data_IF_811138575519
#
_entry.id   IF_811138575519
#
_cell.length_a   1.000
_cell.length_b   1.000
_cell.length_c   1.000
_cell.angle_alpha   90.00
_cell.angle_beta   90.00
_cell.angle_gamma   90.00
#
_symmetry.space_group_name_H-M   'P 1'
#
loop_
_entity.id
_entity.type
_entity.pdbx_description
1 polymer ?
#
# COMPACT_ATOMS: atom_id res chain seq x y z
N UNK A 1 37.84 -7.19 5.48
CA UNK A 1 36.97 -7.99 6.58
C UNK A 1 36.75 -6.68 7.81
N UNK A 2 36.11 -5.91 7.40
CA UNK A 2 35.26 -4.90 8.64
C UNK A 2 33.94 -5.54 8.67
N UNK A 3 33.77 -5.31 10.31
CA UNK A 3 33.00 -6.24 10.71
C UNK A 3 31.96 -5.17 10.67
N UNK A 4 30.97 -5.57 10.04
CA UNK A 4 29.23 -5.34 9.82
C UNK A 4 28.86 -4.91 11.36
N UNK A 5 28.63 -3.54 11.37
CA UNK A 5 27.69 -2.86 12.69
C UNK A 5 26.39 -3.38 12.71
N UNK A 6 26.52 -4.14 12.82
CA UNK A 6 25.30 -5.09 13.46
C UNK A 6 24.93 -4.98 14.84
N UNK A 7 24.47 -3.97 15.81
CA UNK A 7 24.23 -4.23 16.97
C UNK A 7 22.83 -3.33 17.45
N UNK A 8 21.81 -4.47 17.41
CA UNK A 8 20.45 -3.68 17.61
C UNK A 8 20.36 -2.77 18.76
N UNK A 9 20.78 -1.49 18.33
CA UNK A 9 19.94 -0.86 19.59
C UNK A 9 18.77 -1.25 20.55
N UNK A 10 19.32 -1.36 21.55
CA UNK A 10 17.92 -1.67 22.46
C UNK A 10 16.39 -0.45 22.70
N UNK A 11 17.11 0.82 22.00
CA UNK A 11 16.02 1.65 21.63
C UNK A 11 15.30 1.65 20.67
N UNK A 12 14.09 2.38 20.50
CA UNK A 12 13.30 2.46 19.38
C UNK A 12 13.71 3.34 18.28
N UNK A 13 13.25 2.60 17.13
CA UNK A 13 13.66 2.87 15.63
C UNK A 13 13.13 4.38 15.65
N UNK A 14 14.32 5.08 15.66
CA UNK A 14 14.21 6.67 15.29
C UNK A 14 13.81 6.91 14.00
N UNK A 15 12.55 7.29 13.79
CA UNK A 15 11.91 7.26 12.61
C UNK A 15 11.60 8.80 12.43
N UNK A 16 11.74 8.81 10.89
CA UNK A 16 11.36 10.15 10.47
C UNK A 16 9.80 9.97 8.86
N UNK A 17 8.96 10.98 8.98
CA UNK A 17 7.69 10.96 7.93
C UNK A 17 7.99 12.13 7.78
N UNK A 18 8.28 11.87 5.45
CA UNK A 18 8.27 12.68 4.72
C UNK A 18 6.83 13.20 4.03
N UNK A 19 6.10 14.09 4.48
CA UNK A 19 4.92 14.19 4.04
C UNK A 19 3.99 13.98 4.66
N UNK A 20 3.02 14.87 5.11
CA UNK A 20 2.08 14.73 5.95
C UNK A 20 0.96 15.55 5.25
N UNK A 21 0.51 14.69 4.73
CA UNK A 21 -1.00 14.81 4.17
C UNK A 21 -1.52 13.58 4.23
N UNK A 22 -2.50 12.50 3.43
CA UNK A 22 -3.19 11.78 3.76
C UNK A 22 -2.53 10.60 4.05
N UNK A 23 -1.22 10.12 2.97
CA UNK A 23 -0.65 9.08 3.72
C UNK A 23 0.34 9.02 5.23
N UNK A 24 0.88 10.22 5.28
CA UNK A 24 1.98 10.38 6.34
C UNK A 24 0.85 10.57 7.73
N UNK A 25 -0.65 11.55 7.44
CA UNK A 25 -1.32 11.46 8.55
C UNK A 25 -2.03 10.33 9.05
N UNK A 26 -2.49 9.69 8.07
CA UNK A 26 -3.51 9.13 7.92
C UNK A 26 -3.14 7.40 8.74
N UNK A 27 -1.95 6.90 7.46
CA UNK A 27 -1.32 5.39 7.88
C UNK A 27 -0.58 5.42 8.49
N UNK A 28 0.97 6.32 7.74
CA UNK A 28 2.07 6.14 8.71
C UNK A 28 2.47 6.82 10.03
N UNK A 29 2.21 7.82 10.32
CA UNK A 29 2.24 8.73 11.83
C UNK A 29 1.78 8.01 12.84
N UNK A 30 0.49 7.52 13.10
CA UNK A 30 -0.49 6.72 13.56
C UNK A 30 0.30 5.22 14.32
N UNK A 31 0.41 4.82 12.78
CA UNK A 31 0.94 3.18 13.31
C UNK A 31 1.98 3.15 13.88
N UNK A 32 3.21 4.29 13.64
CA UNK A 32 4.34 4.09 13.98
C UNK A 32 4.58 4.46 15.53
N UNK A 33 3.68 5.67 15.74
CA UNK A 33 3.36 6.71 17.27
C UNK A 33 2.51 5.10 18.15
N UNK A 34 2.04 4.24 17.39
CA UNK A 34 1.29 3.36 18.35
C UNK A 34 2.30 1.85 18.61
N UNK A 35 3.23 2.17 18.03
CA UNK A 35 4.33 0.88 17.85
C UNK A 35 5.49 1.32 18.79
N UNK A 36 5.57 0.50 20.19
CA UNK A 36 6.70 0.61 20.68
C UNK A 36 7.89 0.45 20.22
N UNK A 37 8.13 -0.32 19.28
CA UNK A 37 9.39 -0.70 18.80
C UNK A 37 10.16 1.01 18.36
N UNK A 38 9.12 2.43 17.88
CA UNK A 38 9.78 3.04 16.91
C UNK A 38 9.56 4.18 17.90
N UNK A 39 10.14 4.77 17.57
CA UNK A 39 10.11 6.96 18.18
C UNK A 39 9.38 7.21 16.65
N UNK A 40 8.82 8.54 16.75
CA UNK A 40 8.31 9.28 15.76
C UNK A 40 9.35 10.47 16.37
N UNK A 41 10.37 10.71 15.81
CA UNK A 41 11.34 11.92 15.82
C UNK A 41 11.21 12.93 14.67
N UNK A 42 11.05 12.92 13.58
CA UNK A 42 10.52 13.90 12.28
C UNK A 42 9.54 14.02 11.87
N UNK A 43 9.21 14.99 11.54
CA UNK A 43 7.76 15.54 10.32
C UNK A 43 8.11 16.18 9.60
N UNK A 44 8.45 16.10 8.05
CA UNK A 44 8.27 16.74 7.07
C UNK A 44 7.38 17.08 6.40
N UNK A 45 6.95 18.47 6.93
CA UNK A 45 5.62 18.86 5.77
C UNK A 45 6.07 21.21 5.41
N UNK A 46 6.37 21.40 4.30
CA UNK A 46 5.87 22.87 3.94
C UNK A 46 4.52 23.33 4.41
N UNK A 47 4.04 22.82 3.98
CA UNK A 47 2.60 23.26 4.98
C UNK A 47 2.42 24.08 6.14
N UNK A 48 1.88 25.01 6.44
CA UNK A 48 1.86 25.58 7.80
C UNK A 48 0.92 24.60 8.59
N UNK A 49 -0.38 24.89 7.78
CA UNK A 49 -1.64 24.17 8.52
C UNK A 49 -1.29 22.56 9.16
N UNK A 50 -0.35 21.79 8.49
CA UNK A 50 -0.35 20.75 8.67
C UNK A 50 1.09 20.54 9.43
N UNK A 51 1.96 21.38 9.48
CA UNK A 51 2.70 21.60 10.91
C UNK A 51 2.69 21.73 12.26
N UNK A 52 1.06 22.98 12.15
CA UNK A 52 0.77 23.16 13.14
C UNK A 52 -0.24 22.15 13.68
N UNK A 53 -0.76 20.94 12.81
CA UNK A 53 -1.37 19.50 13.44
C UNK A 53 -0.88 18.67 13.84
N UNK A 54 0.29 18.41 12.95
CA UNK A 54 1.18 17.62 13.56
C UNK A 54 2.03 17.96 14.83
N UNK A 55 2.96 19.40 15.40
CA UNK A 55 3.13 19.40 15.97
C UNK A 55 2.13 19.31 17.39
N UNK A 56 0.36 19.30 17.28
CA UNK A 56 -0.31 19.20 18.26
C UNK A 56 -0.48 17.58 18.56
N UNK A 57 -0.28 16.79 17.34
CA UNK A 57 -0.33 15.29 17.51
C UNK A 57 0.27 14.43 18.09
N UNK A 58 1.69 14.93 17.52
CA UNK A 58 2.84 14.17 17.96
C UNK A 58 4.06 15.60 18.40
N UNK A 59 3.53 15.76 19.68
CA UNK A 59 4.51 17.24 20.59
C UNK A 59 6.03 16.86 20.79
N UNK A 60 6.49 15.28 20.86
CA UNK A 60 7.69 15.05 20.68
C UNK A 60 8.05 15.20 19.48
N UNK A 61 7.60 14.92 17.92
CA UNK A 61 8.41 15.07 16.87
C UNK A 61 8.93 16.12 16.92
N UNK A 62 9.73 16.70 16.20
CA UNK A 62 10.24 17.24 15.22
C UNK A 62 9.54 18.21 14.26
N UNK A 63 9.18 18.78 13.87
CA UNK A 63 8.40 19.46 12.84
C UNK A 63 9.34 20.24 11.82
N UNK A 64 9.86 20.01 10.77
CA UNK A 64 10.93 20.12 9.44
C UNK A 64 10.16 20.70 8.54
N UNK A 65 10.19 21.69 7.82
CA UNK A 65 9.91 22.19 6.29
C UNK A 65 10.07 21.17 5.13
N UNK A 66 11.66 21.10 5.14
CA UNK A 66 12.19 20.39 3.66
C UNK A 66 12.74 18.82 4.11
N UNK A 67 12.80 18.58 3.08
CA UNK A 67 13.56 16.87 2.94
C UNK A 67 15.11 17.53 3.22
N UNK A 68 15.06 18.69 2.88
CA UNK A 68 16.79 18.95 3.33
C UNK A 68 17.48 19.07 4.57
N UNK A 69 16.44 20.04 5.32
CA UNK A 69 16.10 20.08 7.19
C UNK A 69 16.32 18.74 7.38
N UNK A 70 15.73 17.78 6.96
CA UNK A 70 15.93 15.98 8.01
C UNK A 70 17.02 15.52 7.56
N UNK A 71 17.46 15.58 6.14
CA UNK A 71 18.85 14.89 5.76
C UNK A 71 19.79 15.39 6.45
N UNK A 72 19.60 16.79 6.68
CA UNK A 72 21.06 17.34 7.81
C UNK A 72 20.75 17.02 9.15
N UNK A 73 19.75 16.20 9.82
CA UNK A 73 19.59 15.04 11.12
C UNK A 73 19.52 13.83 10.67
N UNK A 74 20.36 12.80 9.59
CA UNK A 74 20.28 11.59 9.06
C UNK A 74 21.05 10.69 10.38
N UNK A 75 22.10 11.58 11.27
CA UNK A 75 22.46 11.19 12.24
C UNK A 75 22.57 10.14 13.47
N UNK A 76 20.63 11.19 13.63
CA UNK A 76 19.91 10.98 14.32
C UNK A 76 18.54 9.99 14.43
N UNK A 77 18.68 9.47 13.30
CA UNK A 77 17.91 8.70 12.79
C UNK A 77 18.00 7.08 12.23
N UNK A 78 17.05 6.15 12.25
CA UNK A 78 17.87 4.79 11.99
C UNK A 78 16.35 4.44 10.89
N UNK A 79 15.59 5.31 10.48
CA UNK A 79 14.56 5.02 9.16
C UNK A 79 13.78 6.12 9.01
N UNK A 80 13.47 6.35 7.26
CA UNK A 80 12.75 7.50 7.12
C UNK A 80 11.80 6.35 5.91
N UNK A 81 10.39 7.10 6.11
CA UNK A 81 8.84 7.03 5.67
C UNK A 81 8.69 7.75 4.64
N UNK A 82 8.45 7.53 3.29
CA UNK A 82 7.93 8.80 2.49
C UNK A 82 6.47 7.96 2.23
N UNK A 83 5.79 9.55 2.44
CA UNK A 83 4.38 9.41 2.54
C UNK A 83 4.21 10.24 1.49
N UNK A 84 4.63 11.03 0.53
CA UNK A 84 4.65 12.16 -0.91
C UNK A 84 4.17 11.75 -1.77
N UNK A 85 3.83 12.27 -2.95
CA UNK A 85 3.37 12.05 -4.15
C UNK A 85 4.51 11.04 -5.10
N UNK A 86 3.76 10.53 -5.72
CA UNK A 86 4.90 9.02 -6.10
C UNK A 86 6.10 9.88 -7.07
N UNK A 87 5.88 10.93 -7.16
CA UNK A 87 6.80 11.54 -8.59
C UNK A 87 8.21 11.97 -7.54
N UNK A 88 8.00 12.19 -6.49
CA UNK A 88 9.04 12.45 -5.85
C UNK A 88 9.67 11.42 -4.89
N UNK A 89 9.47 9.84 -5.17
CA UNK A 89 9.72 8.87 -4.40
C UNK A 89 11.29 8.55 -4.44
N UNK A 90 11.70 8.98 -6.09
CA UNK A 90 12.77 8.13 -6.45
C UNK A 90 13.82 9.21 -5.61
N UNK A 91 13.66 10.07 -5.82
CA UNK A 91 14.78 10.89 -5.61
C UNK A 91 14.97 10.89 -4.22
N UNK A 92 13.78 11.24 -3.36
CA UNK A 92 13.96 11.22 -1.83
C UNK A 92 13.87 9.79 -0.83
N UNK A 93 14.00 8.47 -1.84
CA UNK A 93 14.40 6.99 -1.36
C UNK A 93 15.87 7.49 -1.72
N UNK A 94 16.35 7.54 -3.06
CA UNK A 94 17.74 7.42 -3.49
C UNK A 94 18.85 8.28 -2.43
N UNK A 95 18.26 9.49 -1.98
CA UNK A 95 18.66 10.42 -0.90
C UNK A 95 18.93 9.82 0.70
N UNK A 96 17.76 9.22 0.73
CA UNK A 96 17.88 8.12 2.44
C UNK A 96 19.24 7.14 2.21
N UNK A 97 18.85 6.32 0.90
CA UNK A 97 19.75 5.40 1.04
C UNK A 97 21.32 5.79 0.67
N UNK A 98 21.75 7.15 -0.21
CA UNK A 98 22.92 7.79 -0.05
C UNK A 98 23.24 8.01 1.23
N UNK A 99 22.53 8.75 2.60
CA UNK A 99 22.71 8.65 4.01
C UNK A 99 23.05 7.39 4.77
N UNK A 100 22.78 6.46 4.48
CA UNK A 100 22.63 4.92 4.81
C UNK A 100 21.20 4.50 5.82
N UNK A 101 20.23 5.20 5.50
CA UNK A 101 19.23 4.64 5.95
C UNK A 101 17.82 4.16 5.42
N UNK A 102 17.61 2.78 6.34
CA UNK A 102 16.63 2.49 5.66
C UNK A 102 15.41 2.84 5.37
N UNK A 103 14.39 2.16 3.92
CA UNK A 103 13.36 3.35 3.78
C UNK A 103 11.96 2.49 3.37
N UNK A 104 10.70 3.27 3.98
CA UNK A 104 10.01 2.89 3.64
C UNK A 104 9.65 3.79 2.70
N UNK A 105 8.99 3.27 1.39
CA UNK A 105 8.29 4.00 0.11
C UNK A 105 6.82 3.66 0.51
N UNK A 106 6.14 4.63 0.10
CA UNK A 106 4.43 4.62 -0.07
C UNK A 106 4.00 4.35 -1.22
N UNK A 107 2.96 3.62 -1.44
CA UNK A 107 2.83 3.39 -3.24
C UNK A 107 1.94 4.24 -3.60
N UNK A 108 2.03 4.39 -4.82
CA UNK A 108 3.28 3.46 -5.99
C UNK A 108 4.57 3.37 -5.70
N UNK A 109 5.28 2.08 -5.54
CA UNK A 109 6.68 2.48 -5.25
C UNK A 109 6.80 3.66 -5.93
N UNK A 110 7.80 3.34 -7.36
CA UNK A 110 7.81 5.11 -8.58
C UNK A 110 6.60 5.29 -9.42
N UNK A 111 7.55 5.85 -9.96
CA UNK A 111 6.69 6.22 -11.40
C UNK A 111 6.98 5.17 -12.23
N UNK A 112 8.14 4.63 -12.51
CA UNK A 112 8.48 3.82 -13.59
C UNK A 112 9.61 2.31 -13.26
N UNK A 113 9.33 1.29 -13.67
CA UNK A 113 10.11 0.35 -13.01
C UNK A 113 11.38 0.22 -13.15
N UNK A 114 12.39 1.23 -14.35
CA UNK A 114 13.80 1.79 -14.30
C UNK A 114 14.20 1.87 -13.48
N UNK A 115 12.93 3.02 -12.59
CA UNK A 115 13.55 3.55 -11.37
C UNK A 115 13.71 3.05 -10.15
N UNK A 116 12.93 1.64 -10.03
CA UNK A 116 12.37 0.71 -9.10
C UNK A 116 13.57 0.16 -9.16
N UNK A 117 13.97 -0.57 -10.17
CA UNK A 117 15.19 -1.74 -10.43
C UNK A 117 16.38 -1.14 -9.75
N UNK A 118 16.39 0.50 -9.97
CA UNK A 118 17.99 1.47 -9.79
C UNK A 118 17.55 1.50 -8.17
N UNK A 119 16.61 1.88 -7.57
CA UNK A 119 16.84 2.16 -5.90
C UNK A 119 17.03 0.66 -5.20
N UNK A 120 16.34 -0.72 -5.90
CA UNK A 120 17.17 -1.63 -5.32
C UNK A 120 18.55 -2.22 -5.33
N UNK A 121 18.88 -1.90 -6.51
CA UNK A 121 20.35 -1.79 -6.98
C UNK A 121 21.07 -0.93 -5.66
N UNK A 122 20.88 -0.16 -5.44
CA UNK A 122 21.45 1.19 -4.64
C UNK A 122 21.23 0.91 -3.30
N UNK A 123 20.01 -0.09 -2.56
CA UNK A 123 19.98 0.16 -1.54
C UNK A 123 20.59 -1.19 -1.06
N UNK A 124 20.50 -2.09 -1.92
CA UNK A 124 21.91 -3.44 -1.78
C UNK A 124 23.15 -2.76 -1.58
N UNK A 125 23.85 -2.16 -2.58
CA UNK A 125 24.75 -1.73 -2.69
C UNK A 125 25.37 -1.02 -1.16
N UNK A 126 23.65 -0.41 -0.66
CA UNK A 126 24.24 0.52 0.33
C UNK A 126 24.43 -0.19 1.70
N UNK A 127 24.04 -1.67 1.57
CA UNK A 127 23.09 -2.55 2.83
C UNK A 127 22.44 -2.23 3.36
N UNK A 128 21.28 -1.29 2.92
CA UNK A 128 20.62 -0.82 3.68
C UNK A 128 18.60 -1.20 3.39
N UNK A 129 17.97 -1.87 4.36
CA UNK A 129 16.70 -2.07 3.69
C UNK A 129 16.14 -1.24 2.91
N UNK A 130 14.76 -1.37 1.89
CA UNK A 130 13.87 -0.62 1.31
C UNK A 130 13.03 -1.54 1.37
N UNK A 131 11.61 -1.02 1.49
CA UNK A 131 10.40 -1.90 1.27
C UNK A 131 9.45 -0.94 0.86
N UNK A 132 8.04 -1.61 0.54
CA UNK A 132 6.86 -0.72 -0.12
C UNK A 132 5.74 -1.16 0.69
N UNK A 133 5.12 0.20 1.34
CA UNK A 133 3.76 0.29 1.46
C UNK A 133 2.93 -0.26 1.22
N UNK A 134 2.53 -1.53 1.05
CA UNK A 134 1.31 -2.53 0.18
C UNK A 134 0.73 -2.97 1.54
N UNK A 135 -0.06 -1.51 2.26
CA UNK A 135 -0.89 -1.75 3.33
C UNK A 135 -1.96 -2.67 3.31
N UNK A 136 -2.64 -3.06 2.03
CA UNK A 136 -4.13 -3.59 1.54
C UNK A 136 -3.68 -4.82 2.17
N UNK A 137 -2.38 -5.45 1.96
CA UNK A 137 -1.97 -6.82 2.34
C UNK A 137 -2.34 -7.19 3.65
N UNK A 138 -2.73 -6.35 4.25
CA UNK A 138 -2.98 -6.24 5.43
C UNK A 138 -5.05 -5.74 6.40
N UNK A 139 -5.33 -5.43 4.66
CA UNK A 139 -7.03 -5.52 4.75
C UNK A 139 -7.97 -6.75 5.80
N UNK A 140 -9.30 -6.21 6.01
CA UNK A 140 -9.62 -7.77 6.88
C UNK A 140 -10.14 -8.67 5.72
N UNK A 141 -10.27 -8.52 4.23
CA UNK A 141 -11.06 -8.73 3.34
C UNK A 141 -9.67 -9.52 2.31
N UNK A 142 -9.19 -8.75 2.91
CA UNK A 142 -7.57 -9.84 2.03
C UNK A 142 -7.15 -10.95 2.93
N UNK A 143 -6.95 -10.37 4.17
CA UNK A 143 -6.66 -11.73 4.94
C UNK A 143 -7.45 -12.70 5.31
N UNK A 144 -8.70 -12.65 5.23
CA UNK A 144 -9.81 -13.34 4.90
C UNK A 144 -9.66 -13.78 3.69
N UNK A 145 -9.75 -13.77 2.73
CA UNK A 145 -9.97 -14.29 1.13
C UNK A 145 -8.54 -14.81 1.69
N UNK A 146 -7.06 -14.59 1.61
CA UNK A 146 -6.05 -15.20 1.61
C UNK A 146 -5.95 -16.38 2.56
N UNK A 147 -6.50 -16.73 3.74
CA UNK A 147 -7.12 -17.58 4.81
C UNK A 147 -8.27 -18.64 3.87
N UNK A 148 -8.95 -18.24 3.43
CA UNK A 148 -9.57 -19.49 2.62
C UNK A 148 -9.22 -20.28 1.02
N UNK A 149 -8.64 -19.32 0.42
CA UNK A 149 -7.83 -19.95 -0.56
C UNK A 149 -6.56 -20.78 0.31
N UNK A 150 -5.75 -20.27 1.11
CA UNK A 150 -4.54 -21.06 1.89
C UNK A 150 -5.51 -22.72 2.17
N UNK A 151 -6.14 -22.07 3.24
CA UNK A 151 -7.12 -23.39 3.73
C UNK A 151 -7.95 -24.64 2.60
N UNK A 152 -7.28 -23.77 1.17
CA UNK A 152 -7.96 -24.82 -0.25
C UNK A 152 -9.96 -25.18 0.09
N UNK A 153 -10.70 -24.03 0.72
CA UNK A 153 -11.86 -24.51 0.96
C UNK A 153 -12.60 -23.87 -0.21
N UNK A 154 -12.02 -23.36 -1.01
CA UNK A 154 -12.63 -22.82 -2.48
C UNK A 154 -12.81 -24.30 -3.14
N UNK A 155 -11.38 -24.68 -2.88
CA UNK A 155 -10.85 -25.70 -4.30
C UNK A 155 -9.91 -24.95 -4.69
N UNK A 156 -9.95 -25.56 -6.02
CA UNK A 156 -9.04 -24.86 -6.90
C UNK A 156 -9.40 -23.63 -7.62
N UNK A 157 -9.01 -22.49 -7.56
CA UNK A 157 -9.63 -20.91 -7.58
C UNK A 157 -9.25 -21.41 -9.24
N UNK A 158 -10.37 -20.45 -9.92
CA UNK A 158 -10.33 -20.50 -11.37
C UNK A 158 -10.37 -19.17 -12.02
N UNK A 159 -11.10 -18.43 -11.05
CA UNK A 159 -11.28 -17.05 -11.25
C UNK A 159 -11.89 -15.83 -10.15
N UNK A 160 -10.82 -15.09 -10.28
CA UNK A 160 -10.69 -13.76 -8.97
C UNK A 160 -11.28 -12.62 -9.47
N UNK A 161 -12.01 -12.33 -9.21
CA UNK A 161 -12.70 -10.76 -9.30
C UNK A 161 -12.44 -10.00 -8.20
N UNK A 162 -11.83 -8.72 -8.75
CA UNK A 162 -11.24 -7.64 -7.30
C UNK A 162 -12.03 -6.10 -7.92
N UNK A 163 -12.32 -5.24 -6.93
CA UNK A 163 -12.92 -4.30 -7.45
C UNK A 163 -12.98 -2.87 -6.13
N UNK A 164 -12.01 -2.19 -6.94
CA UNK A 164 -12.21 -0.76 -6.12
C UNK A 164 -13.00 0.61 -7.15
N UNK A 165 -14.00 0.34 -6.21
CA UNK A 165 -15.08 1.25 -7.08
C UNK A 165 -15.81 2.46 -6.31
N UNK A 166 -15.89 3.50 -6.80
CA UNK A 166 -16.65 4.97 -6.05
C UNK A 166 -17.48 5.53 -6.92
N UNK A 167 -18.47 6.23 -6.46
CA UNK A 167 -19.15 7.46 -6.77
C UNK A 167 -18.22 8.58 -6.85
N UNK A 168 -17.33 8.99 -7.69
CA UNK A 168 -16.76 10.70 -7.04
C UNK A 168 -16.72 11.37 -8.88
N UNK A 169 -18.18 11.92 -9.16
CA UNK A 169 -17.50 12.55 -10.46
C UNK A 169 -16.96 14.08 -10.12
N UNK A 170 -16.60 14.42 -9.43
CA UNK A 170 -16.21 15.85 -9.20
C UNK A 170 -14.88 15.45 -8.62
N UNK A 171 -14.23 14.50 -8.68
CA UNK A 171 -12.99 14.30 -8.16
C UNK A 171 -13.07 13.37 -7.01
N UNK A 172 -11.03 13.33 -6.22
CA UNK A 172 -10.72 13.29 -5.18
C UNK A 172 -10.34 14.41 -4.44
N UNK A 173 -10.54 15.75 -5.00
CA UNK A 173 -10.19 17.09 -4.51
C UNK A 173 -9.08 17.01 -3.94
N UNK A 174 -7.85 16.16 -4.92
CA UNK A 174 -6.74 16.56 -4.51
C UNK A 174 -5.43 16.22 -5.71
N UNK A 175 -3.82 16.25 -5.37
CA UNK A 175 -3.21 15.79 -6.47
C UNK A 175 -4.01 14.57 -8.08
N UNK A 176 -4.47 14.17 -6.84
CA UNK A 176 -4.80 12.64 -7.97
C UNK A 176 -5.50 13.20 -8.94
N UNK A 177 -6.37 14.03 -9.14
CA UNK A 177 -7.17 14.69 -10.44
C UNK A 177 -6.44 15.38 -11.43
N UNK A 178 -5.55 16.17 -10.63
CA UNK A 178 -4.56 16.73 -12.01
C UNK A 178 -3.33 16.25 -12.52
N UNK A 179 -3.02 14.89 -11.68
CA UNK A 179 -1.37 14.35 -12.14
C UNK A 179 -1.43 13.72 -13.23
N UNK A 180 -0.54 13.89 -14.03
CA UNK A 180 -0.03 13.13 -15.47
C UNK A 180 -0.60 12.05 -15.05
N UNK A 181 0.02 10.83 -15.58
CA UNK A 181 0.46 9.52 -16.10
C UNK A 181 1.82 9.36 -15.65
N UNK A 182 2.53 10.16 -15.92
CA UNK A 182 4.23 10.30 -16.36
C UNK A 182 4.72 10.83 -14.96
N UNK A 183 3.50 11.50 -13.34
CA UNK A 183 3.77 11.46 -12.45
C UNK A 183 3.51 10.79 -11.47
N UNK A 184 2.56 9.46 -12.32
CA UNK A 184 2.21 8.41 -11.12
C UNK A 184 0.30 8.81 -11.00
N UNK A 185 -0.12 9.12 -11.59
CA UNK A 185 -1.74 10.03 -11.84
C UNK A 185 -1.67 8.62 -12.80
N UNK A 186 -3.95 8.98 -12.65
CA UNK A 186 -4.38 7.95 -12.79
C UNK A 186 -5.04 6.90 -11.67
N UNK A 187 -6.31 6.21 -12.18
CA UNK A 187 -6.45 5.41 -10.94
C UNK A 187 -6.05 4.33 -11.26
N UNK A 188 -5.12 3.51 -12.37
CA UNK A 188 -4.62 2.47 -12.96
C UNK A 188 -3.29 2.54 -11.72
N UNK A 189 -2.49 3.62 -11.92
CA UNK A 189 -1.49 3.33 -11.25
C UNK A 189 -1.62 3.69 -9.54
N UNK A 190 -2.55 4.32 -9.12
CA UNK A 190 -3.01 4.65 -7.64
C UNK A 190 -4.06 3.73 -7.29
N UNK A 191 -4.84 2.66 -7.59
CA UNK A 191 -5.55 1.57 -7.18
C UNK A 191 -5.26 0.28 -7.57
N UNK A 192 -4.93 0.32 -9.13
CA UNK A 192 -4.05 -1.02 -9.51
C UNK A 192 -3.15 -1.50 -9.06
N UNK A 193 -2.08 -0.83 -8.44
CA UNK A 193 -0.84 -0.94 -7.86
C UNK A 193 -1.64 -1.68 -6.55
N UNK A 194 -3.07 -2.04 -6.05
CA UNK A 194 -3.22 -2.47 -5.10
C UNK A 194 -3.96 -3.79 -5.41
N UNK A 195 -4.68 -4.00 -6.58
CA UNK A 195 -5.08 -4.91 -6.82
C UNK A 195 -4.85 -5.55 -7.45
N UNK A 196 -3.67 -5.46 -8.66
CA UNK A 196 -2.43 -6.40 -9.20
C UNK A 196 -1.60 -7.06 -7.94
N UNK A 197 -1.18 -5.97 -6.95
CA UNK A 197 -0.28 -6.81 -5.78
C UNK A 197 -0.89 -7.87 -5.07
N UNK A 198 -2.29 -7.99 -4.43
CA UNK A 198 -3.11 -8.96 -3.95
C UNK A 198 -2.92 -9.62 -5.14
N UNK A 199 -3.44 -9.46 -6.51
CA UNK A 199 -3.53 -10.97 -7.14
C UNK A 199 -2.51 -11.78 -7.37
N UNK A 200 -1.25 -10.75 -7.46
CA UNK A 200 0.27 -12.02 -7.47
C UNK A 200 0.44 -12.51 -6.06
N UNK A 201 -0.01 -11.94 -5.00
CA UNK A 201 0.20 -12.40 -3.60
C UNK A 201 -0.37 -13.77 -3.32
N UNK A 202 -2.03 -13.88 -4.01
CA UNK A 202 -2.39 -14.81 -4.09
C UNK A 202 -2.18 -15.84 -5.19
N UNK A 203 -1.94 -15.57 -6.17
CA UNK A 203 -2.37 -16.66 -7.34
C UNK A 203 -0.63 -16.76 -7.84
N UNK A 204 0.31 -16.20 -7.60
CA UNK A 204 1.77 -15.99 -8.04
C UNK A 204 2.17 -15.12 -9.36
N UNK A 205 3.05 -15.52 -9.99
CA UNK A 205 3.50 -14.36 -11.12
C UNK A 205 2.68 -14.72 -12.50
N UNK A 206 2.57 -13.31 -12.92
CA UNK A 206 1.90 -13.18 -14.46
C UNK A 206 2.14 -13.59 -14.96
N UNK A 207 1.81 -14.00 -16.07
CA UNK A 207 2.17 -14.47 -17.24
C UNK A 207 1.48 -14.19 -18.82
N UNK A 208 0.46 -13.36 -19.09
CA UNK A 208 0.04 -12.53 -19.53
C UNK A 208 -1.07 -11.35 -18.91
N UNK A 209 -1.25 -10.27 -19.71
CA UNK A 209 -1.30 -8.95 -19.14
C UNK A 209 -1.88 -8.64 -19.87
N UNK A 210 -3.45 -7.82 -19.75
CA UNK A 210 -4.46 -7.18 -20.91
C UNK A 210 -5.15 -5.98 -19.99
N UNK A 211 -5.00 -4.60 -20.37
CA UNK A 211 -5.96 -3.78 -19.53
C UNK A 211 -6.90 -2.61 -20.73
N UNK A 212 -7.88 -2.50 -19.92
CA UNK A 212 -8.27 -0.90 -20.77
C UNK A 212 -8.48 0.10 -19.08
N UNK A 213 -8.19 1.67 -20.22
CA UNK A 213 -8.18 2.92 -19.53
C UNK A 213 -8.72 3.88 -20.22
N UNK A 214 -9.75 4.39 -19.37
CA UNK A 214 -10.74 5.82 -19.66
C UNK A 214 -10.49 6.81 -18.82
N UNK A 215 -10.70 7.87 -19.63
CA UNK A 215 -10.92 9.01 -18.70
C UNK A 215 -12.64 9.37 -19.08
N UNK A 216 -13.30 9.83 -18.22
CA UNK A 216 -14.84 10.18 -17.86
C UNK A 216 -14.63 11.48 -17.38
N UNK A 217 -13.73 12.28 -16.84
CA UNK A 217 -13.20 13.99 -16.17
C UNK A 217 -13.84 14.25 -17.36
N UNK A 218 -14.35 16.07 -16.22
CA UNK A 218 -14.39 17.20 -17.67
C UNK A 218 -13.49 17.26 -18.03
N UNK A 219 -12.37 17.24 -17.83
CA UNK A 219 -10.87 17.56 -18.40
C UNK A 219 -10.26 16.20 -18.53
N UNK A 220 -9.50 16.73 -20.28
CA UNK A 220 -9.48 15.65 -21.29
C UNK A 220 -8.04 15.51 -21.23
N UNK A 221 -7.43 16.30 -20.31
CA UNK A 221 -5.68 16.39 -19.85
C UNK A 221 -5.25 15.38 -18.88
N UNK A 222 -6.39 14.93 -17.89
CA UNK A 222 -6.25 14.85 -16.88
C UNK A 222 -5.93 12.92 -17.11
N UNK A 223 -5.61 12.28 -16.30
CA UNK A 223 -4.74 10.84 -16.11
C UNK A 223 -6.18 9.98 -16.12
N UNK A 224 -6.08 8.75 -16.30
CA UNK A 224 -7.62 7.93 -16.32
C UNK A 224 -8.08 7.59 -15.01
N UNK A 225 -9.88 7.61 -15.58
CA UNK A 225 -10.47 7.84 -14.21
C UNK A 225 -11.46 6.40 -13.98
N UNK A 226 -11.05 5.41 -14.77
CA UNK A 226 -11.69 3.73 -14.86
C UNK A 226 -10.35 3.35 -15.31
N UNK A 227 -10.36 2.12 -15.13
CA UNK A 227 -9.41 1.29 -15.83
C UNK A 227 -10.05 0.01 -15.55
N UNK A 228 -9.76 -0.89 -16.52
CA UNK A 228 -9.79 -2.79 -16.52
C UNK A 228 -8.76 -3.40 -16.43
N UNK A 229 -8.04 -4.61 -15.50
CA UNK A 229 -7.19 -5.67 -16.04
C UNK A 229 -7.57 -6.83 -15.75
N UNK A 230 -7.28 -7.48 -16.78
CA UNK A 230 -7.36 -9.36 -17.01
C UNK A 230 -5.73 -9.88 -16.95
N UNK A 231 -5.60 -10.46 -15.93
CA UNK A 231 -4.19 -11.15 -15.73
C UNK A 231 -4.58 -12.50 -15.95
N UNK A 232 -3.42 -13.02 -16.84
CA UNK A 232 -3.18 -14.71 -16.20
C UNK A 232 -1.71 -15.22 -15.60
N UNK A 233 -2.09 -16.04 -14.47
CA UNK A 233 -0.84 -15.90 -13.92
C UNK A 233 -0.59 -17.58 -14.11
N UNK A 234 0.70 -18.07 -13.58
CA UNK A 234 1.66 -19.20 -13.66
C UNK A 234 0.78 -20.62 -13.28
N UNK A 235 0.15 -20.14 -11.88
CA UNK A 235 -1.01 -21.24 -11.26
C UNK A 235 -2.41 -21.17 -12.26
N UNK A 236 -2.26 -20.74 -12.97
CA UNK A 236 -3.68 -20.93 -14.72
C UNK A 236 -5.23 -19.71 -13.75
N UNK A 237 -4.67 -19.29 -12.84
CA UNK A 237 -5.80 -18.94 -12.08
C UNK A 237 -6.21 -17.50 -13.48
N UNK A 238 -7.24 -16.83 -13.52
CA UNK A 238 -7.26 -15.56 -13.69
C UNK A 238 -8.03 -14.67 -13.31
N UNK A 239 -7.50 -13.74 -13.33
CA UNK A 239 -7.68 -12.14 -12.16
C UNK A 239 -8.42 -11.56 -13.04
N UNK A 240 -9.43 -10.21 -12.56
CA UNK A 240 -10.21 -9.56 -13.77
C UNK A 240 -10.18 -8.59 -11.97
N UNK A 241 -9.72 -7.47 -12.81
CA UNK A 241 -9.42 -6.27 -11.60
C UNK A 241 -10.36 -4.72 -12.53
N UNK A 242 -11.03 -4.29 -11.22
CA UNK A 242 -11.95 -2.97 -11.81
C UNK A 242 -11.76 -1.56 -10.97
N UNK A 243 -10.98 -0.73 -11.35
CA UNK A 243 -10.86 0.23 -10.44
C UNK A 243 -11.48 1.45 -11.46
N UNK A 244 -12.65 2.19 -10.98
CA UNK A 244 -13.43 2.87 -11.30
C UNK A 244 -14.10 3.94 -10.37
N UNK A 245 -13.38 5.21 -10.69
CA UNK A 245 -13.90 6.53 -9.82
C UNK A 245 -15.32 7.01 -9.68
N UNK A 246 -15.86 6.42 -10.60
CA UNK A 246 -17.09 6.94 -11.58
C UNK A 246 -18.18 5.55 -11.69
N UNK A 247 -17.91 4.91 -11.05
CA UNK A 247 -19.24 3.88 -10.74
C UNK A 247 -20.18 4.19 -9.74
N UNK A 248 -21.15 4.55 -10.50
CA UNK A 248 -22.84 5.08 -9.94
C UNK A 248 -23.34 3.77 -9.50
N UNK A 249 -23.18 2.59 -9.35
CA UNK A 249 -23.61 1.49 -8.50
C UNK A 249 -21.83 0.70 -8.52
N UNK A 250 -21.32 0.44 -6.93
CA UNK A 250 -20.57 -0.33 -6.95
C UNK A 250 -20.84 -1.62 -7.32
N UNK A 251 -19.71 -2.50 -7.79
CA UNK A 251 -19.59 -4.06 -7.94
C UNK A 251 -19.04 -4.61 -6.28
N UNK A 252 -19.47 -5.98 -6.45
CA UNK A 252 -18.41 -6.97 -5.05
C UNK A 252 -17.13 -6.31 -5.16
N UNK A 253 -16.47 -6.27 -3.49
CA UNK A 253 -14.89 -6.01 -3.51
C UNK A 253 -13.99 -7.28 -4.10
N UNK A 254 -14.40 -8.53 -3.68
CA UNK A 254 -14.17 -9.76 -4.45
C UNK A 254 -15.49 -10.66 -4.64
N UNK A 255 -15.19 -11.32 -5.68
CA UNK A 255 -15.69 -12.79 -6.36
C UNK A 255 -14.86 -13.21 -6.72
N UNK A 256 -14.96 -14.48 -5.66
CA UNK A 256 -14.21 -15.63 -6.11
C UNK A 256 -14.53 -17.14 -6.25
N UNK A 257 -14.12 -17.99 -7.61
CA UNK A 257 -14.32 -18.95 -8.02
C UNK A 257 -13.66 -19.93 -7.99
N UNK A 258 -13.73 -21.00 -6.87
CA UNK A 258 -13.38 -22.26 -6.97
C UNK A 258 -13.73 -23.31 -7.77
N UNK A 259 -13.16 -24.54 -7.50
CA UNK A 259 -13.88 -26.06 -8.04
C UNK A 259 -14.66 -26.33 -7.12
N UNK A 260 -15.13 -25.92 -5.68
CA UNK A 260 -15.89 -26.18 -4.67
C UNK A 260 -16.64 -25.59 -4.52
N UNK A 261 -16.37 -24.28 -4.28
CA UNK A 261 -17.29 -23.21 -3.49
C UNK A 261 -16.77 -21.71 -4.05
N UNK A 262 -17.67 -20.70 -3.80
CA UNK A 262 -17.03 -19.40 -3.99
C UNK A 262 -17.26 -18.48 -2.87
N UNK A 263 -16.69 -17.16 -3.49
CA UNK A 263 -16.78 -16.32 -1.89
C UNK A 263 -16.99 -14.77 -2.51
N UNK A 264 -17.83 -14.41 -1.92
CA UNK A 264 -18.48 -12.96 -2.35
C UNK A 264 -18.02 -11.92 -1.31
N UNK A 265 -17.26 -11.14 -1.39
CA UNK A 265 -17.40 -10.07 -0.15
C UNK A 265 -17.99 -8.24 -0.88
N UNK A 266 -18.43 -7.76 -0.12
CA UNK A 266 -18.89 -6.72 -0.36
C UNK A 266 -18.61 -5.19 0.40
N UNK A 267 -18.12 -3.93 -0.02
CA UNK A 267 -17.52 -3.19 1.14
C UNK A 267 -16.03 -3.35 0.91
N UNK A 268 -15.35 -2.20 1.37
CA UNK A 268 -13.96 -1.88 1.59
C UNK A 268 -14.03 -2.34 3.26
N UNK A 269 -12.68 -2.49 3.95
CA UNK A 269 -11.63 -2.71 4.74
C UNK A 269 -12.23 -1.05 5.60
N UNK A 270 -12.38 -1.60 6.96
CA UNK A 270 -12.56 -0.19 8.09
C UNK A 270 -11.50 0.28 8.39
N UNK A 271 -9.88 0.24 8.43
CA UNK A 271 -9.05 0.67 8.98
C UNK A 271 -8.58 1.73 8.43
N UNK A 272 -8.69 2.48 7.60
CA UNK A 272 -8.52 4.08 7.11
C UNK A 272 -9.54 4.54 7.33
N UNK A 273 -10.67 4.31 7.28
CA UNK A 273 -11.81 5.61 7.82
C UNK A 273 -11.95 5.70 8.96
N UNK A 274 -11.19 4.57 9.76
CA UNK A 274 -11.44 4.33 11.45
C UNK A 274 -10.38 5.58 11.54
N UNK A 275 -8.99 5.27 11.03
CA UNK A 275 -7.89 6.30 11.48
C UNK A 275 -7.74 7.14 10.95
N UNK A 276 -8.80 7.82 9.87
CA UNK A 276 -8.93 8.97 9.28
C UNK A 276 -10.10 9.74 10.49
N UNK A 277 -10.94 9.31 11.40
CA UNK A 277 -11.42 9.81 12.33
C UNK A 277 -10.89 9.38 13.84
N UNK A 278 -9.48 9.15 13.47
CA UNK A 278 -8.30 9.54 15.04
C UNK A 278 -8.85 8.37 16.09
N UNK A 279 -9.18 7.06 15.27
CA UNK A 279 -8.71 5.57 16.13
C UNK A 279 -7.73 4.89 16.22
N UNK A 280 -7.43 4.94 17.25
CA UNK A 280 -5.50 4.33 17.24
C UNK A 280 -5.51 2.87 16.85
N UNK A 281 -4.50 2.61 16.39
CA UNK A 281 -3.95 1.61 16.02
C UNK A 281 -4.29 0.53 17.30
N UNK A 282 -4.12 0.80 18.53
CA UNK A 282 -4.29 0.10 19.75
C UNK A 282 -5.89 0.08 20.54
N UNK A 283 -6.20 0.59 19.73
CA UNK A 283 -8.19 0.90 20.67
C UNK A 283 -8.67 -0.71 20.26
N UNK A 284 -9.53 -1.16 21.64
CA UNK A 284 -9.94 -2.26 21.22
C UNK A 284 -10.97 -1.96 20.26
N UNK A 285 -11.08 -3.22 19.56
CA UNK A 285 -11.58 -3.36 18.22
C UNK A 285 -11.52 -3.16 16.78
N UNK A 286 -10.42 -2.01 16.93
CA UNK A 286 -9.84 -1.52 16.21
C UNK A 286 -9.02 -2.98 14.81
N UNK A 287 -9.55 -2.76 13.43
CA UNK A 287 -9.80 -3.50 12.38
C UNK A 287 -10.53 -4.90 12.72
N UNK A 288 -11.91 -4.60 13.28
CA UNK A 288 -12.87 -5.66 13.42
C UNK A 288 -13.55 -5.19 12.76
N UNK A 289 -14.29 -6.00 11.80
CA UNK A 289 -15.26 -5.70 10.99
C UNK A 289 -16.94 -6.23 12.09
N UNK A 290 -17.61 -5.33 11.61
CA UNK A 290 -19.24 -6.30 12.20
C UNK A 290 -19.53 -7.57 11.53
N UNK A 291 -20.65 -8.16 11.90
CA UNK A 291 -21.02 -9.03 11.27
C UNK A 291 -21.70 -9.11 9.75
N UNK A 292 -22.38 -7.84 9.75
CA UNK A 292 -23.32 -6.82 8.30
C UNK A 292 -22.30 -6.94 7.29
N UNK A 293 -20.82 -6.94 7.52
CA UNK A 293 -19.62 -7.09 6.61
C UNK A 293 -18.99 -7.75 6.06
N UNK A 294 -19.51 -9.17 6.65
CA UNK A 294 -18.89 -10.34 6.53
C UNK A 294 -19.10 -10.57 4.55
N UNK A 295 -17.96 -10.98 4.49
CA UNK A 295 -18.15 -11.84 3.06
C UNK A 295 -19.51 -13.13 3.09
N UNK A 296 -19.85 -13.51 1.99
CA UNK A 296 -20.62 -15.00 2.15
C UNK A 296 -19.68 -16.05 1.17
N UNK A 297 -20.06 -17.34 1.75
CA UNK A 297 -19.00 -18.63 1.41
C UNK A 297 -19.78 -19.42 0.95
N UNK A 298 -19.53 -20.19 -0.32
CA UNK A 298 -20.87 -22.01 -0.26
C UNK A 298 -20.95 -21.70 -2.12
N UNK A 299 -22.05 -22.50 -2.09
CA UNK A 299 -22.40 -22.64 -3.60
C UNK A 299 -24.09 -21.88 -3.52
N UNK A 300 -24.44 -21.61 -4.54
CA UNK A 300 -25.71 -21.00 -4.71
C UNK A 300 -26.90 -21.92 -4.59
N UNK A 301 -27.33 -21.73 -2.92
CA UNK A 301 -28.58 -21.78 -2.25
C UNK A 301 -28.51 -22.66 -0.93
N UNK A 302 -26.73 -22.76 -0.30
CA UNK A 302 -26.40 -23.21 0.86
C UNK A 302 -25.02 -21.87 0.77
N UNK A 303 -25.21 -20.46 0.75
CA UNK A 303 -24.09 -19.22 1.35
C UNK A 303 -24.54 -19.25 2.60
N UNK A 304 -23.08 -19.21 3.11
CA UNK A 304 -23.10 -18.55 4.86
C UNK A 304 -22.00 -17.47 5.03
N UNK A 305 -22.56 -16.82 6.05
CA UNK A 305 -21.55 -15.40 6.28
C UNK A 305 -20.30 -16.30 6.90
N UNK A 306 -19.43 -15.80 6.43
CA UNK A 306 -17.91 -16.23 6.87
C UNK A 306 -17.44 -14.70 7.45
N UNK A 307 -16.77 -15.37 9.15
CA UNK A 307 -16.38 -14.18 9.97
C UNK A 307 -14.89 -13.88 9.17
N UNK A 308 -15.11 -12.38 9.20
CA UNK A 308 -13.82 -11.76 8.63
C UNK A 308 -12.63 -11.91 9.41
N UNK A 309 -11.66 -11.85 8.81
CA UNK A 309 -9.93 -11.61 9.78
C UNK A 309 -9.78 -10.42 10.11
N UNK A 310 -9.46 -10.33 11.51
CA UNK A 310 -9.53 -8.76 11.88
C UNK A 310 -8.15 -7.87 10.77
N UNK A 311 -8.55 -6.52 10.70
CA UNK A 311 -7.43 -6.00 9.30
C UNK A 311 -6.73 -5.70 10.59
N UNK A 312 -5.29 -5.68 9.94
CA UNK A 312 -3.87 -5.69 10.57
C UNK A 312 -2.66 -4.81 9.92
N UNK A 313 -3.24 -3.24 10.21
CA UNK A 313 -2.21 -2.52 9.26
C UNK A 313 -1.04 -2.55 10.37
N UNK A 314 -0.94 -2.66 11.34
CA UNK A 314 0.09 -2.21 12.33
C UNK A 314 1.24 -3.65 12.47
N UNK A 315 0.89 -4.64 11.57
CA UNK A 315 1.62 -5.85 11.27
C UNK A 315 2.60 -5.44 10.29
N UNK A 316 2.13 -4.31 9.94
CA UNK A 316 3.74 -4.17 8.53
C UNK A 316 4.70 -3.12 9.05
N UNK A 317 4.86 -2.44 10.23
CA UNK A 317 5.45 -1.68 11.19
C UNK A 317 6.62 -2.84 12.29
N UNK A 318 5.06 -3.67 12.59
CA UNK A 318 6.40 -4.99 13.77
C UNK A 318 6.97 -5.71 13.16
N UNK A 319 6.36 -6.30 11.84
CA UNK A 319 7.21 -7.11 10.79
C UNK A 319 8.69 -6.24 10.14
N UNK A 320 8.53 -4.72 10.25
CA UNK A 320 9.58 -4.32 9.56
C UNK A 320 10.75 -3.58 10.68
N UNK A 321 9.90 -3.64 12.02
CA UNK A 321 10.91 -3.57 13.13
C UNK A 321 11.55 -5.06 13.50
N UNK A 322 10.96 -5.89 13.18
CA UNK A 322 11.68 -7.45 13.40
C UNK A 322 12.76 -7.71 12.17
N UNK A 323 12.33 -7.06 10.54
CA UNK A 323 13.80 -7.06 10.03
C UNK A 323 14.83 -5.92 10.10
N UNK A 324 14.36 -4.90 10.08
CA UNK A 324 15.69 -4.22 10.57
C UNK A 324 16.40 -4.22 11.57
N UNK A 325 15.84 -5.27 12.57
CA UNK A 325 16.79 -5.66 13.66
C UNK A 325 17.51 -7.29 13.23
N UNK A 326 17.24 -7.53 12.35
CA UNK A 326 18.01 -9.02 11.79
C UNK A 326 16.70 -10.35 12.39
N UNK A 327 15.68 -10.10 12.59
CA UNK A 327 15.20 -10.87 13.12
C UNK A 327 13.48 -11.46 12.40
N UNK A 328 13.74 -11.29 10.79
CA UNK A 328 12.97 -11.70 9.76
C UNK A 328 13.64 -11.10 8.71
N UNK A 329 12.40 -11.79 7.57
CA UNK A 329 11.98 -10.51 6.05
C UNK A 329 11.78 -9.28 6.87
N UNK A 330 11.82 -8.38 4.99
CA UNK A 330 11.28 -7.31 5.09
C UNK A 330 9.90 -7.70 5.12
N UNK A 331 8.66 -6.93 5.31
CA UNK A 331 7.15 -7.21 5.45
C UNK A 331 6.47 -7.10 3.99
N UNK A 332 7.02 -6.70 2.80
CA UNK A 332 7.11 -6.40 1.37
C UNK A 332 8.31 -6.33 0.73
N UNK A 333 8.88 -7.53 0.35
CA UNK A 333 10.04 -7.27 -1.16
C UNK A 333 9.58 -6.27 -1.75
N UNK A 334 10.41 -5.01 -2.24
CA UNK A 334 10.76 -4.43 -3.05
C UNK A 334 10.73 -4.61 -4.53
N UNK A 335 11.35 -5.82 -5.30
CA UNK A 335 10.77 -6.72 -5.94
C UNK A 335 9.37 -7.42 -6.58
N UNK A 336 8.77 -7.26 -5.37
CA UNK A 336 7.24 -7.60 -5.78
C UNK A 336 6.68 -6.28 -6.17
N UNK A 337 7.09 -5.21 -5.33
CA UNK A 337 6.29 -3.75 -5.71
C UNK A 337 6.79 -3.67 -7.17
N UNK A 338 7.95 -4.07 -7.62
CA UNK A 338 8.38 -4.15 -8.77
C UNK A 338 7.71 -4.77 -10.01
N UNK A 339 7.18 -6.05 -9.35
CA UNK A 339 6.39 -6.98 -10.33
C UNK A 339 5.06 -6.26 -10.70
N UNK A 340 4.66 -5.29 -9.93
CA UNK A 340 2.81 -4.61 -10.24
C UNK A 340 3.76 -3.41 -10.73
N UNK A 341 5.11 -2.80 -10.41
CA UNK A 341 5.04 -1.43 -12.06
C UNK A 341 4.66 -2.37 -13.42
N UNK A 342 5.82 -3.31 -13.47
CA UNK A 342 6.19 -4.04 -14.73
C UNK A 342 4.64 -4.49 -15.57
N UNK A 343 3.66 -4.56 -14.32
CA UNK A 343 2.32 -5.04 -15.06
C UNK A 343 1.39 -3.81 -15.43
N UNK A 344 1.67 -2.84 -14.78
CA UNK A 344 0.93 -1.63 -14.84
C UNK A 344 1.54 -0.96 -16.32
N UNK A 345 2.68 -0.95 -16.83
CA UNK A 345 3.82 -0.25 -17.85
C UNK A 345 3.47 -0.92 -19.14
N UNK A 346 2.85 -2.71 -18.83
CA UNK A 346 2.58 -3.57 -20.10
C UNK A 346 1.41 -2.97 -20.60
N UNK A 347 0.29 -2.65 -19.25
CA UNK A 347 -0.97 -2.10 -19.82
C UNK A 347 -0.90 -0.99 -20.28
N UNK A 348 -0.20 -0.04 -20.11
CA UNK A 348 -0.21 1.65 -20.93
C UNK A 348 0.49 1.15 -21.98
N UNK A 349 1.63 0.25 -22.19
CA UNK A 349 1.85 0.12 -23.63
C UNK A 349 0.50 -0.29 -24.37
N UNK A 350 -0.40 -0.81 -24.52
CA UNK A 350 -1.19 -1.53 -25.23
C UNK A 350 -2.53 -0.47 -25.15
N UNK A 351 -2.35 -0.33 -24.19
CA UNK A 351 -4.06 1.01 -23.70
C UNK A 351 -4.38 2.24 -24.47
#
# INVERSE_FOLDING_TARGET
METLKGSAAAGPIRTAVVGFGISGKVFHAPLIAADANYSLDVIVTADPDRASEAARLYPDARIVPTPEDLFALSGDLDLVVLGTPPLTHFDLAATAIAHGLPVVVDKPFVTTSDQGQELISRAADAGVQLTVFQNRRWDADFLTLRKLVGEAVLGEVRSFESRFEWWRPEGFGNWRDTAAVSEGGGILNDLGAHLIDQAIQLFGPVTESYGETANHSPDPGGADTEAFVSLLHESGVRSRLWMNGMAAQVGPRFHVLGSESGYTKWGLDGQEPALAAGTTPTDPGYGVEPQTDWGTFGIDGDLRPTASEPGAYPLFYAQLAAALRGKGPLPVDPEESLDVLRVIENIRAFA
#
